data_IF_523368159050
#
_entry.id   IF_523368159050
#
_cell.length_a   1.000
_cell.length_b   1.000
_cell.length_c   1.000
_cell.angle_alpha   90.00
_cell.angle_beta   90.00
_cell.angle_gamma   90.00
#
_symmetry.space_group_name_H-M   'P 1'
#
loop_
_entity.id
_entity.type
_entity.pdbx_description
1 polymer ?
#
# COMPACT_ATOMS: atom_id res chain seq x y z
N UNK A 1 -23.85 -105.28 8.66
CA UNK A 1 -24.49 -104.60 9.86
C UNK A 1 -26.19 -104.27 9.25
N UNK A 2 -26.90 -104.96 10.26
CA UNK A 2 -28.59 -104.62 9.91
C UNK A 2 -28.90 -103.04 10.41
N UNK A 3 -29.23 -102.19 9.65
CA UNK A 3 -29.86 -100.76 9.76
C UNK A 3 -31.13 -101.03 10.49
N UNK A 4 -30.44 -100.35 12.14
CA UNK A 4 -31.69 -100.97 12.63
C UNK A 4 -32.49 -99.59 13.22
N UNK A 5 -32.51 -98.58 12.91
CA UNK A 5 -33.46 -97.40 13.22
C UNK A 5 -34.78 -97.69 12.02
N UNK A 6 -36.19 -97.11 12.44
CA UNK A 6 -37.52 -97.32 12.27
C UNK A 6 -37.56 -96.21 11.08
N UNK A 7 -38.15 -95.96 10.03
CA UNK A 7 -37.71 -95.04 9.18
C UNK A 7 -38.46 -93.63 9.78
N UNK A 8 -38.87 -93.87 10.35
CA UNK A 8 -39.59 -92.42 11.05
C UNK A 8 -38.31 -91.55 12.37
N UNK A 9 -37.63 -92.43 12.90
CA UNK A 9 -36.89 -91.81 13.71
C UNK A 9 -35.84 -91.01 12.80
N UNK A 10 -35.76 -91.84 11.89
CA UNK A 10 -34.08 -91.28 10.46
C UNK A 10 -34.82 -89.90 10.17
N UNK A 11 -36.18 -89.76 10.12
CA UNK A 11 -36.42 -88.75 9.48
C UNK A 11 -36.79 -87.21 10.55
N UNK A 12 -37.06 -87.81 11.68
CA UNK A 12 -36.75 -86.74 13.00
C UNK A 12 -35.59 -86.51 13.30
N UNK A 13 -34.27 -87.47 13.26
CA UNK A 13 -32.74 -86.71 13.42
C UNK A 13 -32.54 -86.06 12.64
N UNK A 14 -33.26 -86.15 11.17
CA UNK A 14 -33.05 -85.16 10.05
C UNK A 14 -33.39 -84.15 9.69
N UNK A 15 -34.64 -83.67 10.15
CA UNK A 15 -35.21 -82.73 10.82
C UNK A 15 -34.82 -81.61 11.19
N UNK A 16 -34.90 -82.49 12.83
CA UNK A 16 -33.62 -81.88 13.94
C UNK A 16 -32.40 -81.04 13.39
N UNK A 17 -31.68 -81.80 12.92
CA UNK A 17 -30.41 -81.40 12.35
C UNK A 17 -30.62 -80.40 11.16
N UNK A 18 -31.54 -80.23 10.69
CA UNK A 18 -31.60 -78.93 9.70
C UNK A 18 -31.93 -77.58 10.53
N UNK A 19 -33.05 -78.35 11.24
CA UNK A 19 -33.46 -76.86 12.22
C UNK A 19 -32.42 -76.30 12.95
N UNK A 20 -30.84 -77.36 13.45
CA UNK A 20 -30.31 -76.80 14.45
C UNK A 20 -29.08 -76.22 13.19
N UNK A 21 -29.20 -76.96 12.33
CA UNK A 21 -28.05 -76.08 11.01
C UNK A 21 -28.64 -74.45 10.76
N UNK A 22 -29.92 -74.53 10.24
CA UNK A 22 -30.99 -73.09 10.28
C UNK A 22 -30.31 -72.24 11.20
N UNK A 23 -30.50 -72.22 12.48
CA UNK A 23 -30.56 -71.34 13.81
C UNK A 23 -28.99 -71.09 13.81
N UNK A 24 -28.12 -72.09 13.78
CA UNK A 24 -26.78 -71.57 13.19
C UNK A 24 -26.41 -70.33 11.97
N UNK A 25 -27.10 -70.78 10.82
CA UNK A 25 -26.85 -69.51 9.93
C UNK A 25 -27.86 -68.94 10.15
N UNK A 26 -28.88 -68.39 10.74
CA UNK A 26 -29.76 -67.47 11.39
C UNK A 26 -28.51 -66.94 12.67
N UNK A 27 -27.98 -67.22 13.34
CA UNK A 27 -27.07 -66.40 14.51
C UNK A 27 -25.98 -66.09 13.75
N UNK A 28 -25.48 -66.39 12.71
CA UNK A 28 -24.05 -66.23 11.98
C UNK A 28 -24.56 -64.59 11.05
N UNK A 29 -25.61 -64.93 10.39
CA UNK A 29 -26.41 -63.80 9.46
C UNK A 29 -26.41 -62.46 10.31
N UNK A 30 -26.74 -62.71 11.63
CA UNK A 30 -27.07 -61.65 12.69
C UNK A 30 -25.84 -60.72 12.98
N UNK A 31 -24.89 -61.97 13.80
CA UNK A 31 -23.79 -61.34 13.71
C UNK A 31 -23.18 -60.41 13.00
N UNK A 32 -23.23 -61.19 11.56
CA UNK A 32 -22.55 -60.62 10.14
C UNK A 32 -23.44 -59.10 9.88
N UNK A 33 -24.30 -58.87 10.08
CA UNK A 33 -25.55 -57.80 10.08
C UNK A 33 -25.38 -56.95 11.09
N UNK A 34 -25.09 -57.31 12.33
CA UNK A 34 -24.38 -56.34 13.41
C UNK A 34 -23.08 -55.43 13.29
N UNK A 35 -22.32 -56.58 12.65
CA UNK A 35 -21.03 -56.27 12.32
C UNK A 35 -20.82 -54.79 11.78
N UNK A 36 -21.63 -55.26 10.59
CA UNK A 36 -22.05 -54.13 9.35
C UNK A 36 -22.35 -52.80 9.95
N UNK A 37 -23.29 -53.27 10.86
CA UNK A 37 -24.14 -51.61 10.97
C UNK A 37 -22.84 -50.91 11.66
N UNK A 38 -22.52 -51.53 12.56
CA UNK A 38 -21.00 -51.01 13.37
C UNK A 38 -19.76 -50.15 12.50
N UNK A 39 -19.58 -51.21 11.44
CA UNK A 39 -18.78 -50.41 10.96
C UNK A 39 -19.03 -49.26 9.94
N UNK A 40 -20.23 -49.09 9.73
CA UNK A 40 -21.36 -48.54 8.86
C UNK A 40 -20.76 -46.89 9.68
N UNK A 41 -21.50 -46.79 11.29
CA UNK A 41 -21.42 -45.80 12.57
C UNK A 41 -20.47 -45.55 12.26
N UNK A 42 -18.95 -46.58 12.82
CA UNK A 42 -17.90 -45.65 12.98
C UNK A 42 -17.23 -45.12 11.63
N UNK A 43 -17.69 -45.40 10.25
CA UNK A 43 -16.86 -44.67 8.94
C UNK A 43 -17.67 -43.47 9.21
N UNK A 44 -19.15 -42.93 9.81
CA UNK A 44 -19.97 -41.93 9.32
C UNK A 44 -20.03 -40.72 10.80
N UNK A 45 -19.08 -41.82 11.58
CA UNK A 45 -18.50 -40.77 12.80
C UNK A 45 -17.05 -40.32 12.36
N UNK A 46 -16.09 -41.22 11.97
CA UNK A 46 -15.24 -40.88 11.16
C UNK A 46 -15.08 -39.81 10.49
N UNK A 47 -15.90 -39.96 9.31
CA UNK A 47 -16.30 -38.65 8.75
C UNK A 47 -16.52 -37.15 8.71
N UNK A 48 -17.49 -37.15 9.59
CA UNK A 48 -18.12 -36.27 10.52
C UNK A 48 -17.17 -35.29 11.47
N UNK A 49 -15.92 -35.82 11.66
CA UNK A 49 -15.23 -35.60 13.13
C UNK A 49 -14.01 -35.30 11.88
N UNK A 50 -13.89 -35.58 10.51
CA UNK A 50 -13.01 -34.76 9.83
C UNK A 50 -13.70 -33.57 8.95
N UNK A 51 -14.75 -33.55 8.77
CA UNK A 51 -15.24 -32.10 8.19
C UNK A 51 -15.16 -31.34 9.28
N UNK A 52 -15.72 -31.58 10.23
CA UNK A 52 -15.49 -30.28 11.38
C UNK A 52 -14.18 -29.99 11.69
N UNK A 53 -13.14 -30.77 12.05
CA UNK A 53 -11.65 -30.39 12.21
C UNK A 53 -11.20 -29.03 10.56
N UNK A 54 -11.42 -30.20 9.50
CA UNK A 54 -11.40 -29.16 8.21
C UNK A 54 -12.29 -27.95 8.22
N UNK A 55 -13.31 -27.86 8.74
CA UNK A 55 -14.19 -26.52 8.79
C UNK A 55 -13.69 -25.27 9.45
N UNK A 56 -12.91 -25.83 11.18
CA UNK A 56 -12.57 -25.46 11.72
C UNK A 56 -11.45 -24.84 11.74
N UNK A 57 -10.47 -25.23 10.79
CA UNK A 57 -9.10 -24.72 10.09
C UNK A 57 -9.20 -23.90 9.09
N UNK A 58 -10.55 -24.23 8.40
CA UNK A 58 -10.91 -22.85 7.35
C UNK A 58 -11.33 -21.64 7.76
N UNK A 59 -12.23 -21.60 8.87
CA UNK A 59 -12.54 -20.73 9.20
C UNK A 59 -11.51 -20.10 10.28
N UNK A 60 -10.34 -20.34 10.31
CA UNK A 60 -9.03 -19.93 11.42
C UNK A 60 -8.28 -19.49 10.54
N UNK A 61 -7.93 -20.49 9.08
CA UNK A 61 -7.47 -19.49 7.94
C UNK A 61 -8.18 -18.32 7.37
N UNK A 62 -9.40 -18.21 7.07
CA UNK A 62 -9.82 -16.87 6.77
C UNK A 62 -10.10 -16.10 7.43
N UNK A 63 -10.04 -16.55 8.68
CA UNK A 63 -9.83 -15.16 9.94
C UNK A 63 -8.45 -14.32 9.79
N UNK A 64 -7.35 -14.98 10.02
CA UNK A 64 -5.69 -14.91 9.30
C UNK A 64 -5.98 -14.07 8.43
N UNK A 65 -6.24 -14.95 7.70
CA UNK A 65 -6.40 -13.62 6.14
C UNK A 65 -6.93 -12.50 5.96
N UNK A 66 -8.33 -12.31 6.90
CA UNK A 66 -9.15 -10.85 6.14
C UNK A 66 -8.16 -10.45 7.21
N UNK A 67 -7.61 -10.16 8.92
CA UNK A 67 -6.79 -9.79 9.68
C UNK A 67 -5.52 -8.91 8.95
N UNK A 68 -5.08 -10.58 7.88
CA UNK A 68 -3.40 -9.60 7.19
C UNK A 68 -4.00 -8.76 5.58
N UNK A 69 -4.94 -9.27 5.56
CA UNK A 69 -5.37 -8.02 4.28
C UNK A 69 -5.65 -6.73 4.67
N UNK A 70 -6.47 -6.63 6.16
CA UNK A 70 -6.62 -5.08 6.74
C UNK A 70 -5.03 -4.59 7.25
N UNK A 71 -4.19 -5.68 7.63
CA UNK A 71 -2.66 -5.00 8.12
C UNK A 71 -1.71 -4.37 6.54
N UNK A 72 -1.73 -5.09 5.11
CA UNK A 72 -1.58 -4.86 4.17
C UNK A 72 -2.01 -3.64 3.75
N UNK A 73 -3.65 -3.42 3.52
CA UNK A 73 -4.07 -2.60 3.26
C UNK A 73 -3.54 -1.05 4.47
N UNK A 74 -3.51 -1.66 5.66
CA UNK A 74 -3.11 -0.31 6.48
C UNK A 74 -1.53 0.32 6.14
N UNK A 75 -0.92 -0.93 5.69
CA UNK A 75 0.53 -0.19 5.65
C UNK A 75 0.79 -0.07 4.46
N UNK A 76 0.26 -0.38 3.66
CA UNK A 76 -0.45 0.52 2.00
C UNK A 76 -0.48 2.08 2.19
N UNK A 77 -1.58 2.24 3.07
CA UNK A 77 -1.95 3.76 3.49
C UNK A 77 -0.94 4.24 4.22
N UNK A 78 -0.18 3.67 5.10
CA UNK A 78 0.71 4.55 6.13
C UNK A 78 2.24 5.02 4.70
N UNK A 79 2.66 3.80 4.10
CA UNK A 79 3.50 3.90 3.01
C UNK A 79 3.16 5.25 2.04
N UNK A 80 1.79 5.38 1.79
CA UNK A 80 1.38 6.32 0.59
C UNK A 80 1.67 7.53 1.38
N UNK A 81 0.72 7.61 2.49
CA UNK A 81 1.32 8.76 3.50
C UNK A 81 2.55 9.24 3.53
N UNK A 82 3.43 8.42 4.18
CA UNK A 82 4.79 8.69 4.58
C UNK A 82 5.64 9.21 2.66
N UNK A 83 4.99 8.98 1.98
CA UNK A 83 6.00 8.99 0.14
C UNK A 83 5.13 10.38 0.07
N UNK A 84 4.23 10.93 0.91
CA UNK A 84 3.60 12.24 0.36
C UNK A 84 4.52 12.88 1.14
N UNK A 85 4.50 13.24 2.45
CA UNK A 85 5.37 13.96 3.45
C UNK A 85 6.59 13.90 2.97
N UNK A 86 7.45 12.82 2.55
CA UNK A 86 8.93 12.83 1.99
C UNK A 86 8.93 13.59 0.76
N UNK A 87 8.13 13.32 0.22
CA UNK A 87 8.12 14.22 -1.32
C UNK A 87 7.82 16.05 -0.78
N UNK A 88 6.99 16.21 -0.18
CA UNK A 88 6.49 17.64 0.65
C UNK A 88 8.17 18.15 1.09
N UNK A 89 8.62 17.30 1.75
CA UNK A 89 10.16 17.56 2.51
C UNK A 89 11.38 17.93 1.63
N UNK A 90 11.17 17.36 0.51
CA UNK A 90 12.31 17.50 -0.36
C UNK A 90 11.99 17.91 -1.61
N UNK A 91 11.10 18.38 -1.57
CA UNK A 91 10.43 19.95 -2.71
C UNK A 91 10.24 20.82 -2.22
N UNK A 92 10.25 21.01 -0.63
CA UNK A 92 10.24 22.61 -0.28
C UNK A 92 11.40 23.40 -0.93
N UNK A 93 11.19 24.81 -0.83
CA UNK A 93 11.99 25.98 -1.34
C UNK A 93 12.60 26.32 -0.03
N UNK A 94 14.02 26.60 0.12
CA UNK A 94 14.40 27.69 1.29
C UNK A 94 14.51 28.91 0.66
N UNK A 95 13.24 29.34 1.30
CA UNK A 95 13.01 30.60 0.95
C UNK A 95 14.27 31.98 1.69
N UNK A 96 14.72 31.10 2.40
CA UNK A 96 15.92 32.01 3.46
C UNK A 96 16.63 32.04 2.35
N UNK A 97 17.62 30.65 2.27
CA UNK A 97 18.54 30.38 1.38
C UNK A 97 18.49 31.69 0.03
N UNK A 98 17.49 31.85 -0.21
CA UNK A 98 17.25 32.23 -1.45
C UNK A 98 17.44 34.22 -1.42
N UNK A 99 16.39 34.06 -0.51
CA UNK A 99 16.79 35.68 0.03
C UNK A 99 18.05 35.92 0.54
N UNK A 100 18.80 35.55 1.07
CA UNK A 100 20.49 36.07 1.67
C UNK A 100 20.88 35.78 0.28
N UNK A 101 20.79 34.95 -0.88
CA UNK A 101 21.33 35.09 -2.21
C UNK A 101 21.34 36.32 -2.86
N UNK A 102 19.56 36.22 -3.09
CA UNK A 102 19.25 37.80 -3.68
C UNK A 102 19.54 39.56 -2.72
N UNK A 103 19.63 38.92 -1.66
CA UNK A 103 20.16 40.43 -0.60
C UNK A 103 21.83 40.78 -0.51
N UNK A 104 22.72 39.71 -1.01
CA UNK A 104 24.19 40.09 -0.60
C UNK A 104 24.55 40.04 -2.67
N UNK A 105 23.34 40.46 -3.16
CA UNK A 105 23.97 40.90 -4.70
C UNK A 105 23.36 42.37 -4.48
N UNK A 106 22.68 42.99 -3.81
CA UNK A 106 22.40 44.34 -3.41
C UNK A 106 23.27 45.29 -3.10
N UNK A 107 23.98 45.99 -4.18
CA UNK A 107 24.65 47.41 -3.58
C UNK A 107 24.60 47.95 -2.59
N UNK A 108 25.43 48.70 -1.57
CA UNK A 108 25.24 49.70 -0.42
C UNK A 108 24.20 50.80 -0.98
N UNK A 109 23.28 51.53 -0.60
CA UNK A 109 22.47 52.59 -1.45
C UNK A 109 21.51 52.12 -1.95
N UNK A 110 21.59 51.11 -2.25
CA UNK A 110 19.37 50.71 -3.05
C UNK A 110 18.91 50.29 -1.86
N UNK A 111 17.87 50.31 -1.85
CA UNK A 111 17.00 50.08 -1.02
C UNK A 111 15.48 49.20 -2.02
N UNK A 112 15.20 48.41 -1.50
CA UNK A 112 14.22 47.21 -1.98
C UNK A 112 12.72 48.07 -1.29
N UNK A 113 11.87 47.97 -2.00
CA UNK A 113 10.28 48.46 -1.44
C UNK A 113 9.19 47.07 -1.59
N UNK A 114 9.90 46.14 -2.74
CA UNK A 114 8.78 45.17 -3.05
C UNK A 114 9.48 44.11 -3.66
N UNK A 115 9.15 42.52 -3.29
CA UNK A 115 9.76 41.50 -3.15
C UNK A 115 9.31 40.46 -3.17
N UNK A 116 9.02 39.85 -4.29
CA UNK A 116 7.59 38.90 -4.97
C UNK A 116 8.19 37.73 -5.72
N UNK A 117 7.85 36.29 -5.36
CA UNK A 117 8.09 35.11 -5.97
C UNK A 117 7.11 34.53 -6.11
N UNK A 118 6.49 34.21 -7.29
CA UNK A 118 6.03 33.27 -7.74
C UNK A 118 6.41 31.51 -8.49
N UNK A 119 5.88 30.57 -7.60
CA UNK A 119 6.18 29.50 -8.67
C UNK A 119 5.79 29.04 -9.79
N UNK A 120 5.73 28.78 -10.82
CA UNK A 120 5.94 28.64 -11.76
C UNK A 120 5.31 26.64 -11.77
N UNK A 121 4.23 26.60 -12.25
CA UNK A 121 3.91 25.12 -12.67
C UNK A 121 4.44 24.37 -13.62
N UNK A 122 5.13 24.71 -14.12
CA UNK A 122 5.34 24.09 -15.71
C UNK A 122 6.69 23.26 -15.06
N UNK A 123 7.15 22.15 -15.87
CA UNK A 123 7.86 20.89 -15.47
C UNK A 123 9.08 21.26 -15.03
N UNK A 124 9.71 22.09 -14.86
CA UNK A 124 11.04 22.48 -14.42
C UNK A 124 10.59 23.54 -13.23
N UNK A 125 11.24 23.28 -12.13
CA UNK A 125 11.27 24.13 -10.30
C UNK A 125 11.90 25.12 -10.81
N UNK A 126 11.36 26.47 -11.72
CA UNK A 126 11.45 27.24 -11.66
C UNK A 126 10.91 28.41 -11.23
N UNK A 127 11.39 29.63 -10.21
CA UNK A 127 10.91 30.48 -9.41
C UNK A 127 11.26 32.02 -9.99
N UNK A 128 9.70 32.30 -10.80
CA UNK A 128 9.93 33.64 -11.29
C UNK A 128 10.14 34.79 -9.94
N UNK A 129 11.20 35.35 -10.07
CA UNK A 129 10.80 36.82 -8.96
C UNK A 129 11.22 38.57 -9.35
N UNK A 130 10.26 38.66 -8.58
CA UNK A 130 9.71 39.84 -9.30
C UNK A 130 10.89 40.89 -7.97
N UNK A 131 11.56 42.21 -8.33
CA UNK A 131 11.97 42.63 -7.42
C UNK A 131 11.74 44.20 -7.91
N UNK A 132 11.01 44.91 -7.18
CA UNK A 132 11.42 46.56 -6.87
C UNK A 132 11.83 47.32 -5.94
N UNK A 133 12.68 49.15 -6.69
CA UNK A 133 13.36 49.05 -5.32
C UNK A 133 13.78 50.91 -6.32
N UNK A 134 14.13 50.97 -5.04
CA UNK A 134 15.14 52.62 -5.35
C UNK A 134 16.27 52.87 -5.47
N UNK A 135 17.20 53.20 -6.77
CA UNK A 135 18.14 53.77 -6.55
C UNK A 135 18.58 54.82 -6.94
N UNK A 136 19.65 55.26 -5.93
CA UNK A 136 20.45 56.57 -6.20
C UNK A 136 20.29 57.29 -7.48
N UNK A 137 21.54 56.62 -8.42
CA UNK A 137 22.26 56.46 -9.20
C UNK A 137 22.11 55.29 -10.64
N UNK A 138 22.04 55.62 -11.65
CA UNK A 138 22.29 54.86 -12.77
C UNK A 138 23.10 53.92 -12.85
N UNK A 139 24.55 54.76 -12.49
CA UNK A 139 25.50 53.71 -12.10
C UNK A 139 25.34 52.26 -11.04
N UNK A 140 24.88 52.80 -10.03
CA UNK A 140 24.42 51.54 -8.82
C UNK A 140 23.48 50.94 -9.55
N UNK A 141 22.59 51.07 -10.46
CA UNK A 141 21.69 50.04 -10.39
C UNK A 141 22.39 49.28 -11.92
N UNK A 142 23.29 49.81 -12.61
CA UNK A 142 24.10 48.78 -13.52
C UNK A 142 25.12 48.19 -12.92
N UNK A 143 25.07 48.43 -11.56
CA UNK A 143 25.94 47.52 -10.59
C UNK A 143 25.11 45.88 -10.01
N UNK A 144 24.12 46.67 -9.74
CA UNK A 144 23.01 45.40 -9.50
C UNK A 144 22.99 44.82 -10.32
N UNK A 145 22.49 45.15 -11.92
CA UNK A 145 22.32 44.15 -12.83
C UNK A 145 23.48 43.22 -13.46
N UNK A 146 24.49 44.32 -12.86
CA UNK A 146 25.95 43.48 -13.46
C UNK A 146 26.00 42.14 -11.83
N UNK A 147 25.68 41.77 -11.06
CA UNK A 147 25.68 41.32 -10.14
C UNK A 147 24.70 40.04 -9.79
N UNK A 148 23.60 40.58 -10.41
CA UNK A 148 22.45 39.54 -10.86
C UNK A 148 23.14 38.57 -11.96
N UNK A 149 23.53 39.38 -12.94
CA UNK A 149 24.12 38.10 -14.11
C UNK A 149 25.05 37.32 -13.97
N UNK A 150 25.82 37.77 -12.95
CA UNK A 150 27.43 37.36 -12.31
C UNK A 150 26.56 35.83 -11.67
N UNK A 151 25.40 36.23 -11.17
CA UNK A 151 25.03 34.56 -10.42
C UNK A 151 24.82 33.34 -11.18
N UNK A 152 24.76 32.38 -11.13
CA UNK A 152 24.87 30.85 -11.87
C UNK A 152 23.64 30.75 -11.77
N UNK A 153 22.84 30.92 -10.90
CA UNK A 153 21.22 30.39 -10.26
C UNK A 153 19.91 31.17 -10.76
N UNK A 154 21.02 32.70 -11.43
CA UNK A 154 20.27 33.51 -11.81
C UNK A 154 19.58 33.01 -13.19
N UNK A 155 19.00 33.78 -13.90
CA UNK A 155 18.16 33.70 -15.63
C UNK A 155 17.21 34.55 -15.90
N UNK A 156 17.42 34.93 -16.90
CA UNK A 156 16.26 35.94 -18.09
C UNK A 156 15.94 37.13 -17.25
N UNK A 157 17.22 37.60 -16.44
CA UNK A 157 17.28 39.12 -15.99
C UNK A 157 16.47 40.44 -16.88
N UNK A 158 15.25 41.19 -16.92
CA UNK A 158 15.16 41.79 -17.21
C UNK A 158 14.56 43.02 -16.44
N UNK A 159 15.20 43.99 -16.94
CA UNK A 159 15.09 45.54 -16.68
C UNK A 159 14.16 45.93 -17.77
N UNK A 160 12.80 46.96 -17.10
CA UNK A 160 11.98 47.97 -18.60
C UNK A 160 13.41 49.00 -19.05
N UNK A 161 12.95 49.18 -20.01
CA UNK A 161 13.45 50.42 -20.81
C UNK A 161 13.19 51.84 -20.37
N UNK A 162 12.40 51.83 -19.57
CA UNK A 162 12.03 53.29 -18.81
C UNK A 162 13.08 53.57 -17.56
N UNK A 163 13.28 52.17 -16.78
CA UNK A 163 14.19 52.52 -15.83
C UNK A 163 15.59 53.11 -15.89
N UNK A 164 15.56 53.09 -17.42
CA UNK A 164 17.15 53.07 -17.86
C UNK A 164 17.34 54.88 -18.44
N UNK A 165 16.00 55.33 -18.54
CA UNK A 165 16.03 56.92 -19.01
C UNK A 165 16.14 57.90 -17.89
N UNK A 166 15.95 57.84 -16.72
CA UNK A 166 17.06 58.61 -15.54
C UNK A 166 18.05 58.45 -15.09
N UNK A 167 18.69 59.52 -14.94
CA UNK A 167 20.32 59.52 -14.31
C UNK A 167 20.09 59.18 -12.98
N UNK A 168 19.28 60.00 -12.43
CA UNK A 168 19.69 59.57 -10.82
C UNK A 168 17.51 59.55 -9.98
N UNK A 169 18.12 59.44 -8.85
CA UNK A 169 16.44 59.08 -8.23
C UNK A 169 15.48 57.98 -9.13
N UNK A 170 16.21 56.80 -8.97
CA UNK A 170 15.73 55.98 -10.36
C UNK A 170 14.51 54.95 -9.37
N UNK A 171 13.71 55.48 -9.41
CA UNK A 171 12.44 53.45 -8.98
C UNK A 171 12.62 52.57 -9.99
N UNK A 172 12.97 51.66 -9.72
CA UNK A 172 13.12 50.25 -11.12
C UNK A 172 12.13 49.38 -10.19
N UNK A 173 12.20 47.96 -11.35
CA UNK A 173 11.45 47.16 -11.50
C UNK A 173 11.92 45.89 -12.36
N UNK A 174 12.64 45.07 -11.44
CA UNK A 174 13.39 44.08 -12.57
C UNK A 174 12.68 42.04 -12.57
N UNK A 175 12.59 41.79 -13.31
CA UNK A 175 12.31 40.29 -12.90
C UNK A 175 13.11 39.00 -13.96
N UNK A 176 13.35 38.24 -12.93
CA UNK A 176 14.40 37.45 -13.27
C UNK A 176 14.03 36.08 -12.69
N UNK A 177 14.26 34.96 -13.27
CA UNK A 177 14.03 33.26 -12.94
C UNK A 177 15.05 32.48 -12.14
N UNK A 178 14.98 31.63 -11.01
CA UNK A 178 16.08 31.23 -10.64
C UNK A 178 15.72 29.55 -10.62
N UNK A 179 16.82 29.42 -11.38
CA UNK A 179 17.00 28.07 -11.32
C UNK A 179 17.25 27.11 -10.17
N UNK A 180 16.64 25.72 -10.16
CA UNK A 180 16.86 24.99 -9.20
C UNK A 180 17.78 23.98 -9.30
#
# INVERSE_FOLDING_TARGET
MINLLPKEQKIEISTLRKLVLLSIWQILAICFFVSLVLIFLLVKVFIESEIKINELFLNQKEKEVSLNRVLEEKIENFNLSLSQIYSFYQNQIIFSELLNKVFQKIPEGIYLTNFNISLKEKKEKQLDVTLSGFSPTRELLLSLKDNLEREKDFSNIVFPIETWTKRENIYFTTTFTIKK
#
